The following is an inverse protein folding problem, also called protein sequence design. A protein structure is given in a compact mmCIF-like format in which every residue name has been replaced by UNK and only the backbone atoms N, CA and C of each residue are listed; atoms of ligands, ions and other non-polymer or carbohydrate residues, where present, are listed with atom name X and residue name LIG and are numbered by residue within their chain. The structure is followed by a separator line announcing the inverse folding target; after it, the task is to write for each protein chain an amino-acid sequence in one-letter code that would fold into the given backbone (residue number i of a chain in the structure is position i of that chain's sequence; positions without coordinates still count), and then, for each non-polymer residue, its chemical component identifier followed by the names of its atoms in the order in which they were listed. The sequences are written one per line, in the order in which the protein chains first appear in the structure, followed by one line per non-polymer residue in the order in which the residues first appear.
data_IF_052682821513
#
_entry.id   IF_052682821513
#
_cell.length_a   1.000
_cell.length_b   1.000
_cell.length_c   1.000
_cell.angle_alpha   90.00
_cell.angle_beta   90.00
_cell.angle_gamma   90.00
#
_symmetry.space_group_name_H-M   'P 1'
#
loop_
_entity.id
_entity.type
_entity.pdbx_description
1 polymer ?
#
# COMPACT_ATOMS: atom_id res chain seq x y z
N UNK A 1 -9.18 -20.40 -11.88
CA UNK A 1 -9.52 -19.19 -10.84
C UNK A 1 -8.17 -18.26 -9.97
N UNK A 2 -7.89 -17.13 -10.98
CA UNK A 2 -6.18 -16.57 -9.88
C UNK A 2 -6.47 -16.69 -7.92
N UNK A 3 -5.47 -17.07 -7.62
CA UNK A 3 -5.11 -16.85 -6.12
C UNK A 3 -4.99 -15.96 -5.64
N UNK A 4 -5.33 -15.23 -4.79
CA UNK A 4 -4.98 -14.36 -3.91
C UNK A 4 -3.61 -13.99 -3.61
N UNK A 5 -2.75 -12.94 -3.53
CA UNK A 5 -1.34 -12.62 -3.44
C UNK A 5 -1.70 -12.21 -2.27
N UNK A 6 -1.04 -12.76 -1.01
CA UNK A 6 -1.68 -12.45 0.41
C UNK A 6 -0.19 -11.29 0.65
N UNK A 7 1.05 -11.05 -0.08
CA UNK A 7 1.81 -10.25 0.35
C UNK A 7 1.12 -8.62 -0.11
N UNK A 8 0.41 -9.05 -1.03
CA UNK A 8 -0.83 -7.65 -1.33
C UNK A 8 -1.98 -6.95 -0.18
N UNK A 9 -2.02 -7.99 0.93
CA UNK A 9 -2.78 -7.67 1.54
C UNK A 9 -2.85 -6.69 2.82
N UNK A 10 -3.20 -5.49 2.45
CA UNK A 10 -2.80 -4.53 3.20
C UNK A 10 -3.87 -4.86 4.85
N UNK A 11 -3.05 -3.96 5.87
CA UNK A 11 -3.51 -4.16 7.29
C UNK A 11 -5.19 -3.22 7.52
N UNK A 12 -5.05 -2.46 6.50
CA UNK A 12 -6.46 -1.72 6.57
C UNK A 12 -7.56 -2.33 5.30
N UNK A 13 -7.61 -3.88 5.33
CA UNK A 13 -8.13 -4.24 4.37
C UNK A 13 -8.52 -3.83 2.51
N UNK A 14 -7.69 -3.11 2.62
CA UNK A 14 -7.80 -2.75 0.91
C UNK A 14 -6.42 -3.82 0.60
N UNK A 15 -6.73 -3.95 -0.89
CA UNK A 15 -5.95 -4.57 -1.38
C UNK A 15 -5.11 -4.29 -2.45
N UNK A 16 -3.45 -4.17 -2.34
CA UNK A 16 -2.24 -3.19 -3.03
C UNK A 16 -2.73 -4.01 -4.15
N UNK A 17 -2.72 -5.00 -4.64
CA UNK A 17 -2.87 -5.45 -6.12
C UNK A 17 -3.49 -4.64 -7.32
N UNK A 18 -4.78 -3.99 -6.94
CA UNK A 18 -5.47 -2.95 -7.24
C UNK A 18 -5.32 -1.77 -7.19
N UNK A 19 -4.10 -1.22 -5.79
CA UNK A 19 -3.54 0.06 -5.89
C UNK A 19 -3.14 1.10 -7.14
N UNK A 20 -3.72 1.97 -8.10
CA UNK A 20 -3.32 3.00 -9.07
C UNK A 20 -2.00 2.96 -8.71
N UNK A 21 -1.02 3.06 -7.58
CA UNK A 21 -0.11 3.60 -7.61
C UNK A 21 1.15 2.21 -8.21
N UNK A 22 0.61 0.99 -7.40
CA UNK A 22 1.12 -0.33 -7.24
C UNK A 22 1.35 -0.66 -8.76
N UNK A 23 -0.02 -0.40 -9.49
CA UNK A 23 -0.43 -0.97 -10.81
C UNK A 23 0.66 0.17 -11.89
N UNK A 24 0.80 0.91 -11.86
CA UNK A 24 1.24 2.01 -12.55
C UNK A 24 2.84 1.38 -12.37
N UNK A 25 3.51 1.39 -11.18
CA UNK A 25 4.49 0.72 -11.40
C UNK A 25 4.94 -0.35 -11.96
N UNK A 26 4.33 -1.52 -11.41
CA UNK A 26 4.81 -2.83 -12.01
C UNK A 26 4.69 -2.99 -13.49
N UNK A 27 3.48 -2.13 -13.92
CA UNK A 27 3.30 -2.48 -15.64
C UNK A 27 3.67 -1.57 -16.15
N UNK A 28 5.03 -0.66 -15.57
CA UNK A 28 5.42 0.20 -16.36
C UNK A 28 4.98 1.45 -16.70
N UNK A 29 3.63 1.69 -16.32
CA UNK A 29 2.95 2.61 -17.15
C UNK A 29 2.88 4.28 -16.99
N UNK A 30 3.66 4.31 -17.78
CA UNK A 30 4.45 6.02 -17.95
C UNK A 30 3.49 6.69 -17.88
N UNK A 31 2.92 6.58 -18.85
CA UNK A 31 1.23 7.80 -18.99
C UNK A 31 0.43 7.61 -17.82
N UNK A 32 0.18 6.72 -17.15
CA UNK A 32 -0.68 6.63 -15.53
C UNK A 32 0.42 7.09 -14.18
N UNK A 33 1.72 6.85 -14.63
CA UNK A 33 2.62 7.48 -13.69
C UNK A 33 2.52 9.23 -13.75
N UNK A 34 2.54 9.73 -14.63
CA UNK A 34 2.76 11.56 -15.03
C UNK A 34 1.30 11.78 -14.53
N UNK A 35 0.41 11.04 -14.54
CA UNK A 35 -1.29 11.94 -14.17
C UNK A 35 -1.27 11.61 -12.86
N UNK A 36 -0.47 10.34 -11.71
CA UNK A 36 -0.52 10.23 -11.00
C UNK A 36 0.60 11.02 -9.94
N UNK A 37 1.28 11.38 -10.82
CA UNK A 37 2.43 12.71 -10.33
C UNK A 37 2.00 13.80 -9.98
N UNK A 38 0.86 14.66 -10.85
CA UNK A 38 0.24 15.46 -10.90
C UNK A 38 -0.74 15.61 -9.90
N UNK A 39 -1.90 14.55 -9.28
CA UNK A 39 -2.26 14.27 -8.40
C UNK A 39 -1.58 14.29 -7.06
N UNK A 40 -0.49 13.73 -7.00
CA UNK A 40 0.14 13.21 -5.40
C UNK A 40 1.43 14.82 -5.34
N UNK A 41 2.28 15.46 -6.14
CA UNK A 41 2.97 16.59 -6.59
C UNK A 41 4.47 15.48 -6.41
N UNK A 42 4.39 14.19 -7.00
CA UNK A 42 5.56 14.15 -7.14
C UNK A 42 6.35 13.87 -8.14
N UNK A 43 7.42 12.74 -8.31
CA UNK A 43 7.94 12.91 -9.80
C UNK A 43 7.89 11.69 -10.15
N UNK A 44 7.86 10.90 -11.24
CA UNK A 44 7.72 9.67 -11.78
C UNK A 44 8.57 8.18 -11.15
N UNK A 45 10.22 8.71 -10.87
CA UNK A 45 10.72 8.11 -10.28
C UNK A 45 10.57 7.65 -8.66
N UNK A 46 9.22 8.59 -8.09
CA UNK A 46 8.79 8.94 -7.02
C UNK A 46 7.18 7.62 -7.12
N UNK A 47 6.92 7.10 -8.20
CA UNK A 47 5.51 6.38 -8.17
C UNK A 47 6.61 4.86 -8.16
N UNK A 48 7.03 3.82 -7.18
CA UNK A 48 7.65 3.08 -6.84
C UNK A 48 6.66 2.04 -5.81
N UNK A 49 6.45 1.44 -6.11
CA UNK A 49 5.54 0.40 -4.80
C UNK A 49 5.54 -0.74 -5.16
N UNK A 50 5.53 -1.49 -3.87
CA UNK A 50 5.72 -3.18 -3.98
C UNK A 50 4.56 -3.74 -3.05
N UNK A 51 4.19 -2.51 -2.12
CA UNK A 51 2.74 -2.65 -1.01
C UNK A 51 3.46 -2.42 0.14
N UNK A 52 2.11 -1.88 0.81
CA UNK A 52 2.50 -1.04 2.56
C UNK A 52 3.04 -1.69 3.22
N UNK A 53 3.07 -3.03 3.32
CA UNK A 53 3.78 -4.52 3.69
C UNK A 53 4.99 -4.67 3.43
N UNK A 54 5.57 -4.16 2.29
CA UNK A 54 7.21 -4.34 1.81
C UNK A 54 8.50 -4.43 3.16
N UNK A 55 9.03 -5.41 2.85
CA UNK A 55 10.15 -5.50 3.61
C UNK A 55 10.86 -4.20 3.54
N UNK A 56 11.28 -3.29 2.39
CA UNK A 56 12.42 -2.33 2.65
C UNK A 56 11.19 -1.26 2.07
N UNK A 57 11.23 -0.14 3.29
CA UNK A 57 10.35 1.24 3.44
C UNK A 57 10.94 2.13 1.91
N UNK A 58 11.37 2.39 1.19
CA UNK A 58 11.81 2.08 -0.16
C UNK A 58 10.80 1.95 -1.19
N UNK A 59 10.07 0.92 -1.35
CA UNK A 59 9.83 -0.44 -1.79
C UNK A 59 7.99 0.52 -1.18
N UNK A 60 7.63 1.25 -0.24
CA UNK A 60 6.56 1.88 -0.07
C UNK A 60 6.04 3.00 -0.36
N UNK A 61 4.74 3.58 -1.04
CA UNK A 61 4.73 4.48 -1.34
C UNK A 61 4.53 5.39 -0.38
N UNK A 62 5.05 6.69 -0.76
CA UNK A 62 4.52 7.97 0.09
C UNK A 62 3.81 7.88 1.16
N UNK A 63 2.49 8.06 1.30
CA UNK A 63 1.54 8.40 2.06
C UNK A 63 1.40 6.70 2.75
N UNK A 64 1.95 5.60 2.34
CA UNK A 64 1.81 4.05 2.78
C UNK A 64 2.59 4.10 3.91
N UNK A 65 3.49 5.17 3.63
CA UNK A 65 4.84 5.31 4.74
C UNK A 65 4.39 5.28 6.12
N UNK A 66 3.67 6.86 6.42
CA UNK A 66 3.28 7.28 7.54
C UNK A 66 1.59 6.84 8.36
N UNK A 67 1.22 5.63 7.12
CA UNK A 67 -0.17 4.96 7.35
C UNK A 67 -0.34 4.81 8.97
N UNK A 68 -1.43 5.63 9.57
CA UNK A 68 -1.36 4.94 11.48
C UNK A 68 -1.84 4.02 11.20
N UNK A 69 -2.96 3.26 10.71
CA UNK A 69 -3.94 1.50 10.99
C UNK A 69 -2.36 0.72 10.67
N UNK A 70 -1.27 1.24 9.21
CA UNK A 70 -0.52 0.36 9.19
C UNK A 70 0.92 0.51 10.44
N UNK A 71 1.29 1.31 11.20
CA UNK A 71 1.26 1.29 12.34
C UNK A 71 0.67 0.95 13.86
N UNK A 72 -0.47 0.83 13.49
CA UNK A 72 -1.47 0.59 15.21
C UNK A 72 -0.79 -1.24 14.29
N UNK A 73 -1.10 -1.74 13.68
CA UNK A 73 -1.65 -3.05 13.11
C UNK A 73 -0.07 -3.72 13.62
N UNK A 74 1.16 -3.08 13.32
CA UNK A 74 2.64 -3.16 13.50
C UNK A 74 2.87 -3.87 15.03
N UNK A 75 2.64 -2.55 15.55
CA UNK A 75 2.46 -2.23 16.97
C UNK A 75 1.96 -3.87 17.70
N UNK A 76 0.49 -4.06 17.74
CA UNK A 76 -0.31 -4.80 18.01
C UNK A 76 -0.10 -6.46 17.66
N UNK A 77 0.96 -6.36 16.55
CA UNK A 77 1.61 -7.92 16.29
C UNK A 77 0.57 -8.01 15.56
N UNK A 78 -0.61 -7.25 14.77
CA UNK A 78 -2.00 -8.12 14.23
C UNK A 78 -1.37 -7.63 12.51
N UNK A 79 -2.36 -8.90 11.65
CA UNK A 79 -1.92 -8.65 10.33
C UNK A 79 -3.03 -7.81 9.55
N UNK A 80 -4.20 -7.37 10.23
CA UNK A 80 -5.34 -6.16 9.68
C UNK A 80 -6.02 -6.43 11.06
N UNK A 81 -6.96 -4.75 10.77
CA UNK A 81 -7.62 -4.57 12.07
C UNK A 81 -8.95 -5.52 12.31
N UNK A 82 -9.09 -6.38 11.47
CA UNK A 82 -9.95 -7.25 11.74
C UNK A 82 -9.80 -8.39 12.89
N UNK A 83 -8.41 -8.77 13.19
CA UNK A 83 -8.34 -9.41 14.21
C UNK A 83 -8.14 -8.75 15.99
N UNK A 84 -7.96 -6.96 15.64
CA UNK A 84 -7.84 -6.60 16.90
C UNK A 84 -9.47 -5.86 17.67
N UNK A 85 -9.76 -6.98 18.98
CA UNK A 85 -10.57 -6.76 19.87
C UNK A 85 -11.81 -6.07 20.43
N UNK A 86 -10.66 -4.33 19.97
CA UNK A 86 -11.45 -3.33 19.78
C UNK A 86 -12.12 -3.03 18.42
N UNK A 87 -11.67 -3.88 17.41
CA UNK A 87 -12.73 -3.12 16.57
C UNK A 87 -13.92 -3.53 16.24
N UNK A 88 -15.04 -2.54 15.70
CA UNK A 88 -14.47 -1.35 14.74
C UNK A 88 -13.77 0.28 15.41
N UNK A 89 -13.73 0.49 16.28
CA UNK A 89 -13.10 1.35 16.81
C UNK A 89 -11.77 1.40 17.83
N UNK A 90 -10.68 2.85 17.18
CA UNK A 90 -9.47 2.90 17.63
C UNK A 90 -9.03 2.94 18.80
#
# INVERSE_FOLDING_TARGET
MGGINKDWLAPCGLYCGVCGIMYADRDGNEKFKERLCSVYGTKPEDIKCKGCMAENEEDVFLYCRSCPIKQCCVEKGIEGCCQCDSFPLP
#
